data_IF_770325865864
#
_entry.id   IF_770325865864
#
_cell.length_a   1.000
_cell.length_b   1.000
_cell.length_c   1.000
_cell.angle_alpha   90.00
_cell.angle_beta   90.00
_cell.angle_gamma   90.00
#
_symmetry.space_group_name_H-M   'P 1'
#
loop_
_entity.id
_entity.type
_entity.pdbx_description
1 polymer ?
#
# COMPACT_ATOMS: atom_id res chain seq x y z
N UNK A 1 11.86 10.71 -8.42
CA UNK A 1 11.08 10.33 -9.32
C UNK A 1 10.97 8.41 -8.25
N UNK A 2 10.41 8.23 -7.25
CA UNK A 2 10.80 6.64 -6.37
C UNK A 2 9.55 6.29 -5.67
N UNK A 3 9.46 7.50 -5.01
CA UNK A 3 8.73 7.22 -3.78
C UNK A 3 6.48 7.10 -3.86
N UNK A 4 6.34 8.34 -4.95
CA UNK A 4 5.08 8.44 -5.62
C UNK A 4 4.01 6.86 -5.91
N UNK A 5 4.99 6.16 -6.83
CA UNK A 5 4.74 5.33 -7.59
C UNK A 5 4.61 4.28 -6.75
N UNK A 6 5.19 3.92 -5.53
CA UNK A 6 4.75 2.60 -4.73
C UNK A 6 3.46 3.41 -3.73
N UNK A 7 2.91 4.27 -3.67
CA UNK A 7 1.43 4.62 -2.56
C UNK A 7 0.71 4.62 -3.36
N UNK A 8 0.71 5.20 -4.80
CA UNK A 8 0.11 4.94 -6.07
C UNK A 8 -0.39 3.46 -6.10
N UNK A 9 0.34 2.79 -6.38
CA UNK A 9 0.25 1.49 -6.33
C UNK A 9 -0.38 0.14 -5.31
N UNK A 10 -0.09 0.71 -3.81
CA UNK A 10 -0.83 0.73 -2.84
C UNK A 10 -2.37 0.90 -3.24
N UNK A 11 -2.90 2.26 -3.73
CA UNK A 11 -3.89 2.86 -3.60
C UNK A 11 -4.97 1.91 -4.92
N UNK A 12 -3.98 1.81 -6.35
CA UNK A 12 -4.44 0.89 -7.38
C UNK A 12 -4.91 -0.36 -6.51
N UNK A 13 -3.98 -1.01 -6.11
CA UNK A 13 -4.55 -2.42 -5.21
C UNK A 13 -5.69 -2.63 -4.37
N UNK A 14 -5.91 -1.81 -3.74
CA UNK A 14 -7.16 -1.62 -2.90
C UNK A 14 -8.35 -1.34 -3.72
N UNK A 15 -8.49 -0.46 -5.01
CA UNK A 15 -9.40 -0.10 -5.71
C UNK A 15 -9.93 -1.23 -6.49
N UNK A 16 -9.00 -2.35 -6.86
CA UNK A 16 -9.10 -3.40 -7.26
C UNK A 16 -9.67 -4.74 -6.34
N UNK A 17 -9.16 -4.48 -4.99
CA UNK A 17 -10.01 -5.07 -4.55
C UNK A 17 -11.42 -5.14 -3.70
N UNK A 18 -11.75 -3.47 -4.02
CA UNK A 18 -13.03 -3.11 -3.80
C UNK A 18 -14.27 -3.59 -4.96
N UNK A 19 -13.56 -3.44 -6.36
CA UNK A 19 -14.53 -3.84 -7.43
C UNK A 19 -14.53 -4.85 -7.54
N UNK A 20 -13.49 -6.20 -7.29
CA UNK A 20 -13.41 -7.34 -6.83
C UNK A 20 -14.57 -8.35 -6.18
N UNK A 21 -14.98 -7.03 -4.89
CA UNK A 21 -15.93 -7.53 -3.76
C UNK A 21 -17.26 -6.98 -4.58
N UNK A 22 -17.38 -6.07 -4.99
CA UNK A 22 -18.84 -5.57 -5.79
C UNK A 22 -18.81 -6.49 -6.85
N UNK A 23 -17.79 -7.12 -7.78
CA UNK A 23 -18.21 -8.46 -8.67
C UNK A 23 -18.65 -9.54 -8.14
N UNK A 24 -18.05 -9.91 -6.62
CA UNK A 24 -18.35 -10.98 -6.15
C UNK A 24 -19.82 -10.91 -5.48
N UNK A 25 -20.25 -9.77 -5.17
CA UNK A 25 -21.74 -9.39 -4.98
C UNK A 25 -22.74 -9.45 -5.73
N UNK A 26 -22.19 -9.22 -7.32
CA UNK A 26 -23.20 -9.26 -8.45
C UNK A 26 -22.98 -10.71 -8.86
N UNK A 27 -22.00 -11.83 -8.75
CA UNK A 27 -22.03 -13.40 -9.41
C UNK A 27 -22.45 -13.73 -8.58
N UNK A 28 -22.53 -13.45 -6.79
CA UNK A 28 -23.18 -14.41 -5.61
C UNK A 28 -24.97 -13.86 -5.92
N UNK A 29 -25.19 -12.63 -5.95
CA UNK A 29 -26.70 -12.62 -6.91
C UNK A 29 -27.48 -13.47 -7.58
N UNK A 30 -26.57 -14.05 -8.41
CA UNK A 30 -26.65 -14.99 -9.60
C UNK A 30 -26.40 -16.31 -9.31
N UNK A 31 -26.35 -16.34 -8.14
CA UNK A 31 -26.07 -17.67 -7.74
C UNK A 31 -24.71 -18.71 -8.64
N UNK A 32 -24.05 -18.09 -9.05
CA UNK A 32 -22.84 -18.26 -9.32
C UNK A 32 -21.75 -19.37 -8.01
N UNK A 33 -21.11 -20.58 -8.32
CA UNK A 33 -20.88 -21.28 -7.67
C UNK A 33 -19.43 -20.88 -7.13
N UNK A 34 -18.52 -20.06 -8.15
CA UNK A 34 -16.90 -19.79 -7.83
C UNK A 34 -16.63 -18.16 -7.87
N UNK A 35 -17.96 -17.64 -7.40
CA UNK A 35 -18.27 -16.39 -6.45
C UNK A 35 -17.30 -16.13 -5.25
N UNK A 36 -17.68 -17.46 -4.61
CA UNK A 36 -17.11 -17.65 -3.48
C UNK A 36 -15.61 -17.72 -3.39
N UNK A 37 -14.78 -17.59 -4.69
CA UNK A 37 -13.16 -17.37 -4.66
C UNK A 37 -12.80 -16.04 -4.66
N UNK A 38 -13.92 -15.22 -5.52
CA UNK A 38 -13.98 -14.15 -5.69
C UNK A 38 -13.68 -13.27 -4.44
N UNK A 39 -14.67 -13.33 -3.39
CA UNK A 39 -14.56 -13.05 -2.41
C UNK A 39 -13.07 -13.07 -1.93
N UNK A 40 -13.02 -14.41 -1.53
CA UNK A 40 -11.47 -14.87 -0.81
C UNK A 40 -10.33 -13.82 -1.23
N UNK A 41 -10.33 -13.97 -2.96
CA UNK A 41 -9.49 -12.77 -3.96
C UNK A 41 -9.44 -11.21 -3.13
N UNK A 42 -10.57 -10.74 -3.32
CA UNK A 42 -10.75 -9.10 -2.87
C UNK A 42 -10.40 -8.94 -1.17
N UNK A 43 -10.54 -9.76 -0.30
CA UNK A 43 -10.37 -10.15 1.03
C UNK A 43 -8.54 -9.68 0.82
N UNK A 44 -7.96 -10.75 0.47
CA UNK A 44 -6.64 -10.84 0.09
C UNK A 44 -5.75 -9.47 -0.58
N UNK A 45 -6.17 -9.67 -1.61
CA UNK A 45 -6.38 -7.55 -2.59
C UNK A 45 -6.00 -6.60 -1.57
N UNK A 46 -7.23 -6.50 -0.84
CA UNK A 46 -7.38 -5.04 0.36
C UNK A 46 -6.07 -5.34 1.49
N UNK A 47 -6.06 -6.95 2.05
CA UNK A 47 -5.07 -7.25 3.09
C UNK A 47 -3.88 -6.69 2.37
N UNK A 48 -3.26 -6.86 1.60
CA UNK A 48 -2.14 -6.65 0.35
C UNK A 48 -1.80 -5.20 0.55
N UNK A 49 -2.87 -4.46 -0.11
CA UNK A 49 -2.94 -3.18 -0.44
C UNK A 49 -3.04 -2.40 1.08
N UNK A 50 -3.67 -2.65 1.97
CA UNK A 50 -3.53 -2.19 3.65
C UNK A 50 -1.76 -2.64 3.83
N UNK A 51 -1.16 -3.52 3.73
CA UNK A 51 -0.04 -3.12 4.60
C UNK A 51 1.30 -2.94 3.86
N UNK A 52 0.69 -2.89 2.40
CA UNK A 52 1.64 -2.21 1.05
C UNK A 52 1.60 -0.14 1.68
N UNK A 53 0.10 0.20 1.85
CA UNK A 53 -0.10 1.26 2.64
C UNK A 53 0.27 1.65 4.02
N UNK A 54 0.52 1.06 4.68
CA UNK A 54 1.05 0.73 5.51
C UNK A 54 2.44 1.21 5.88
N UNK A 55 3.36 0.50 5.04
CA UNK A 55 4.80 0.64 5.14
C UNK A 55 5.26 2.36 4.96
N UNK A 56 4.60 2.76 3.97
CA UNK A 56 5.11 4.22 4.24
C UNK A 56 4.38 4.66 5.32
N UNK A 57 2.98 4.70 5.55
CA UNK A 57 2.63 5.51 6.99
C UNK A 57 3.73 5.31 8.08
N UNK A 58 4.39 4.24 8.46
CA UNK A 58 5.21 3.54 9.52
C UNK A 58 6.74 4.04 9.36
N UNK A 59 7.15 4.26 8.01
CA UNK A 59 8.19 4.89 7.68
C UNK A 59 8.25 6.54 7.08
N UNK A 60 7.16 7.01 7.55
CA UNK A 60 6.95 8.19 7.04
C UNK A 60 8.02 8.93 7.93
N UNK A 61 8.90 9.66 7.73
CA UNK A 61 9.81 10.38 8.70
C UNK A 61 9.18 11.35 9.70
N UNK A 62 9.50 11.46 10.77
CA UNK A 62 8.69 12.16 11.58
C UNK A 62 9.79 14.13 11.66
N UNK A 63 9.17 14.80 11.09
CA UNK A 63 9.68 15.97 11.29
C UNK A 63 9.86 16.59 12.79
N UNK A 64 10.57 17.31 12.93
CA UNK A 64 11.03 18.28 14.49
C UNK A 64 10.04 18.98 15.15
N UNK A 65 8.37 19.00 13.97
CA UNK A 65 6.96 19.26 14.95
C UNK A 65 5.99 18.10 14.82
N UNK A 66 6.80 17.03 14.94
CA UNK A 66 5.41 15.99 15.04
C UNK A 66 4.62 15.84 13.73
N UNK A 67 4.28 16.46 12.78
CA UNK A 67 3.87 16.27 11.42
C UNK A 67 4.96 14.95 10.40
N UNK A 68 4.13 14.11 9.82
CA UNK A 68 4.84 13.33 8.94
C UNK A 68 4.64 13.82 7.41
N UNK A 69 6.06 14.64 7.14
CA UNK A 69 5.78 15.27 6.09
C UNK A 69 6.65 14.43 4.86
N UNK A 70 4.69 14.09 4.51
CA UNK A 70 5.28 13.07 3.38
C UNK A 70 6.32 14.41 1.93
N UNK A 71 7.29 14.55 1.93
CA UNK A 71 7.65 15.00 0.75
C UNK A 71 7.29 14.68 -0.53
N UNK A 72 6.11 15.44 -0.45
CA UNK A 72 5.43 15.16 -2.19
C UNK A 72 5.93 16.22 -3.58
N UNK A 73 6.97 17.01 -3.17
CA UNK A 73 7.38 17.47 -4.83
C UNK A 73 8.43 16.85 -4.91
N UNK A 74 8.97 16.43 -6.12
CA UNK A 74 9.88 15.76 -7.32
C UNK A 74 11.42 16.67 -7.15
N UNK A 75 11.00 18.04 -7.12
CA UNK A 75 12.64 18.77 -7.16
C UNK A 75 13.36 19.29 -5.59
N UNK A 76 12.94 18.47 -4.45
CA UNK A 76 13.61 18.37 -3.57
C UNK A 76 14.31 17.20 -3.11
N UNK A 77 15.82 17.27 -3.48
CA UNK A 77 17.08 16.62 -3.53
C UNK A 77 16.53 16.02 -2.18
N UNK A 78 16.33 14.56 -2.17
CA UNK A 78 16.44 13.75 -0.54
C UNK A 78 17.77 13.75 -0.15
N UNK A 79 18.27 14.26 0.67
CA UNK A 79 19.72 13.44 0.88
C UNK A 79 20.05 12.15 1.37
N UNK A 80 20.30 11.52 0.05
CA UNK A 80 20.76 10.00 0.19
C UNK A 80 22.31 10.16 1.49
N UNK A 81 21.36 9.27 2.64
CA UNK A 81 22.25 9.09 3.18
C UNK A 81 22.41 7.53 3.15
N UNK A 82 23.49 7.61 2.15
CA UNK A 82 23.98 5.91 1.79
C UNK A 82 25.00 5.88 3.56
N UNK A 83 23.94 5.04 3.81
CA UNK A 83 24.90 4.00 4.98
C UNK A 83 23.95 2.67 5.08
N UNK A 84 24.43 1.67 4.31
CA UNK A 84 24.20 0.43 4.14
C UNK A 84 25.50 -0.04 5.29
N UNK A 85 25.82 -0.21 6.75
CA UNK A 85 26.12 -0.53 7.74
C UNK A 85 25.79 -1.53 8.81
N UNK A 86 25.01 -2.45 8.40
CA UNK A 86 25.22 -3.74 10.17
C UNK A 86 26.35 -4.19 9.47
N UNK A 87 27.24 -4.63 10.70
CA UNK A 87 26.85 -4.57 12.11
C UNK A 87 27.47 -4.01 13.11
N UNK A 88 27.63 -4.14 15.12
CA UNK A 88 28.93 -5.13 15.44
C UNK A 88 27.97 -5.06 17.01
N UNK A 89 28.15 -6.23 17.90
CA UNK A 89 27.81 -6.45 19.08
C UNK A 89 28.67 -5.78 19.92
N UNK A 90 28.22 -5.25 21.20
CA UNK A 90 29.01 -5.13 22.33
C UNK A 90 27.72 -5.85 23.45
#
# INVERSE_FOLDING_TARGET
MIKLLKLQKAVLVLILGVLSFVAYRILSANEVSWARYLQILAGILVMVGALWMLYPVLFAKQDKDGNAEIITDPTVEVPVDDEEERPVKE
#
